data_IF_757429836108
#
_entry.id   IF_757429836108
#
_cell.length_a   1.000
_cell.length_b   1.000
_cell.length_c   1.000
_cell.angle_alpha   90.00
_cell.angle_beta   90.00
_cell.angle_gamma   90.00
#
_symmetry.space_group_name_H-M   'P 1'
#
loop_
_entity.id
_entity.type
_entity.pdbx_description
1 polymer ?
#
# COMPACT_ATOMS: atom_id res chain seq x y z
N UNK A 1 3.74 -26.79 17.51
CA UNK A 1 3.70 -24.66 17.99
C UNK A 1 4.31 -24.01 16.86
N UNK A 2 3.46 -22.99 16.78
CA UNK A 2 4.08 -22.06 15.65
C UNK A 2 4.56 -21.32 16.57
N UNK A 3 6.13 -21.03 16.35
CA UNK A 3 6.82 -19.98 17.01
C UNK A 3 6.69 -18.81 16.87
N UNK A 4 5.88 -18.02 15.73
CA UNK A 4 5.64 -16.82 15.33
C UNK A 4 3.99 -16.61 15.67
N UNK A 5 3.49 -15.77 15.97
CA UNK A 5 2.32 -15.48 15.67
C UNK A 5 2.02 -14.00 14.95
N UNK A 6 2.15 -13.91 13.35
CA UNK A 6 2.09 -12.50 12.50
C UNK A 6 0.45 -12.19 12.43
N UNK A 7 0.36 -11.35 13.32
CA UNK A 7 -0.90 -10.41 13.57
C UNK A 7 -0.85 -9.02 11.93
N UNK A 8 -2.21 -9.04 11.50
CA UNK A 8 -2.47 -8.09 10.57
C UNK A 8 -2.09 -6.52 11.23
N UNK A 9 -1.25 -6.07 10.48
CA UNK A 9 -1.23 -4.42 10.87
C UNK A 9 -1.64 -3.82 9.82
N UNK A 10 -1.92 -2.66 9.65
CA UNK A 10 -1.13 -1.62 8.65
C UNK A 10 -1.48 0.24 9.03
N UNK A 11 -0.81 0.52 8.22
CA UNK A 11 -0.44 1.96 9.21
C UNK A 11 -1.23 2.93 8.00
N UNK A 12 -2.17 3.58 8.79
CA UNK A 12 -2.56 4.94 8.43
C UNK A 12 -2.04 6.01 7.55
N UNK A 13 -2.01 6.43 6.35
CA UNK A 13 -0.98 7.35 5.52
C UNK A 13 -0.53 8.76 6.12
N UNK A 14 0.42 9.01 6.27
CA UNK A 14 1.44 10.06 6.48
C UNK A 14 1.40 11.31 5.98
N UNK A 15 0.68 11.95 6.17
CA UNK A 15 0.40 13.60 5.30
C UNK A 15 1.84 14.37 5.55
N UNK A 16 2.09 14.32 6.41
CA UNK A 16 4.10 15.25 6.55
C UNK A 16 5.05 14.96 5.44
N UNK A 17 4.98 14.02 4.70
CA UNK A 17 6.01 13.24 4.10
C UNK A 17 6.57 12.40 4.61
N UNK A 18 7.51 11.79 3.74
CA UNK A 18 8.06 10.33 3.84
C UNK A 18 9.35 10.97 4.53
N UNK A 19 10.41 11.72 4.36
CA UNK A 19 11.46 12.39 4.84
C UNK A 19 12.15 13.27 5.22
N UNK A 20 13.23 13.17 5.87
CA UNK A 20 13.83 13.90 6.79
C UNK A 20 15.24 14.14 6.50
N UNK A 21 15.26 15.19 5.97
CA UNK A 21 17.29 15.70 5.79
C UNK A 21 17.65 14.71 4.64
N UNK A 22 18.76 13.92 4.84
CA UNK A 22 18.97 12.94 3.72
C UNK A 22 18.34 11.57 4.24
N UNK A 23 17.28 11.26 4.44
CA UNK A 23 16.88 10.10 5.01
C UNK A 23 15.48 10.06 4.05
N UNK A 24 14.63 8.66 3.25
CA UNK A 24 13.86 8.90 2.96
C UNK A 24 12.98 7.43 3.32
N UNK A 25 11.63 7.57 3.29
CA UNK A 25 11.36 5.86 3.63
C UNK A 25 10.64 5.58 2.37
N UNK A 26 10.71 4.27 2.11
CA UNK A 26 9.90 3.64 1.27
C UNK A 26 8.84 2.34 1.71
N UNK A 27 8.54 1.60 0.99
CA UNK A 27 8.04 0.44 1.15
C UNK A 27 6.70 0.65 2.65
N UNK A 28 6.77 -0.74 3.35
CA UNK A 28 6.22 -0.98 4.45
C UNK A 28 6.52 0.12 5.49
N UNK A 29 7.49 0.73 5.42
CA UNK A 29 7.87 1.80 6.13
C UNK A 29 6.69 2.92 5.83
N UNK A 30 6.71 3.39 5.11
CA UNK A 30 5.63 4.63 4.21
C UNK A 30 3.87 3.94 4.49
N UNK A 31 4.34 2.79 3.76
CA UNK A 31 2.41 2.21 3.60
C UNK A 31 2.03 0.68 4.33
N UNK A 32 2.89 0.17 4.90
CA UNK A 32 2.70 -1.24 5.53
C UNK A 32 1.19 -1.10 5.45
N UNK A 33 0.48 -2.49 4.63
CA UNK A 33 -0.65 -2.41 4.19
C UNK A 33 -1.04 -4.06 4.78
N UNK A 34 -2.96 -4.39 4.45
CA UNK A 34 -3.12 -5.49 4.67
C UNK A 34 -2.99 -6.33 3.14
N UNK A 35 -2.91 -7.84 3.36
CA UNK A 35 -2.56 -8.48 2.56
C UNK A 35 -3.57 -8.61 1.62
N UNK A 36 -4.73 -8.43 1.81
CA UNK A 36 -5.95 -8.45 1.13
C UNK A 36 -5.49 -8.29 -0.64
N UNK A 37 -4.69 -7.02 -1.24
CA UNK A 37 -5.13 -6.96 -2.04
C UNK A 37 -3.33 -7.44 -2.95
N UNK A 38 -2.87 -8.23 -2.30
CA UNK A 38 -1.60 -8.85 -2.62
C UNK A 38 -0.80 -7.74 -3.26
N UNK A 39 -0.53 -6.35 -3.07
CA UNK A 39 0.18 -4.90 -3.60
C UNK A 39 1.42 -4.50 -3.22
N UNK A 40 1.18 -4.83 -1.46
CA UNK A 40 2.36 -4.84 -0.95
C UNK A 40 4.09 -4.55 -1.29
N UNK A 41 4.05 -6.01 -1.68
CA UNK A 41 5.72 -5.86 -2.62
C UNK A 41 5.60 -4.73 -4.03
N UNK A 42 4.39 -4.82 -4.78
CA UNK A 42 4.36 -4.15 -5.84
C UNK A 42 4.81 -2.51 -5.44
N UNK A 43 3.99 -1.86 -4.56
CA UNK A 43 4.14 -0.68 -3.78
C UNK A 43 5.41 -0.57 -3.27
N UNK A 44 6.68 -1.31 -3.29
CA UNK A 44 7.59 -0.93 -2.61
C UNK A 44 8.74 -0.70 -4.12
N UNK A 45 8.07 -1.82 -4.96
CA UNK A 45 8.80 -1.38 -6.39
C UNK A 45 8.74 -0.72 -7.08
N UNK A 46 7.29 -0.12 -7.10
CA UNK A 46 7.11 1.37 -7.76
C UNK A 46 7.79 2.52 -7.28
N UNK A 47 7.70 2.20 -5.60
CA UNK A 47 8.72 3.10 -5.09
C UNK A 47 9.80 3.36 -5.46
N UNK A 48 10.68 2.34 -5.62
CA UNK A 48 12.55 2.51 -5.70
C UNK A 48 12.64 2.97 -7.04
N UNK A 49 11.73 2.50 -8.44
CA UNK A 49 11.64 3.18 -9.30
C UNK A 49 11.29 4.78 -9.01
N UNK A 50 10.55 5.07 -8.70
CA UNK A 50 9.77 6.59 -8.91
C UNK A 50 11.11 6.88 -7.70
N UNK A 51 11.51 6.86 -6.97
CA UNK A 51 12.45 7.35 -6.17
C UNK A 51 13.99 7.70 -6.41
N UNK A 52 14.67 6.88 -7.28
CA UNK A 52 15.68 6.61 -8.57
C UNK A 52 15.01 7.54 -9.65
N UNK A 53 13.66 7.72 -10.36
CA UNK A 53 14.09 8.76 -11.39
C UNK A 53 13.74 9.99 -10.54
N UNK A 54 13.24 10.00 -9.65
CA UNK A 54 13.06 11.75 -8.64
C UNK A 54 14.21 11.83 -8.37
N UNK A 55 15.32 11.29 -8.05
CA UNK A 55 16.93 11.70 -7.91
C UNK A 55 17.49 12.24 -9.35
N UNK A 56 17.63 11.39 -10.07
CA UNK A 56 17.99 11.42 -11.39
C UNK A 56 17.73 13.30 -11.81
N UNK A 57 16.20 13.49 -11.75
CA UNK A 57 15.19 14.37 -12.44
C UNK A 57 15.74 15.39 -11.43
N UNK A 58 16.24 15.39 -10.39
CA UNK A 58 16.88 16.40 -9.37
C UNK A 58 18.46 16.36 -9.32
N UNK A 59 18.76 15.97 -10.03
CA UNK A 59 20.30 16.03 -10.13
C UNK A 59 21.28 15.68 -9.09
N UNK A 60 20.55 14.25 -8.11
CA UNK A 60 20.35 13.72 -6.77
C UNK A 60 20.78 14.88 -5.33
N UNK A 61 20.17 16.21 -5.95
CA UNK A 61 19.87 16.90 -4.61
C UNK A 61 18.62 16.31 -3.90
N UNK A 62 18.51 15.99 -2.79
CA UNK A 62 17.93 15.09 -1.73
C UNK A 62 16.50 15.27 -1.67
N UNK A 63 16.21 16.77 -1.42
CA UNK A 63 15.28 17.38 -0.50
C UNK A 63 14.13 17.47 -1.78
N UNK A 64 14.34 18.25 -2.62
CA UNK A 64 13.92 18.55 -3.83
C UNK A 64 13.30 16.96 -4.29
N UNK A 65 14.12 15.81 -4.71
CA UNK A 65 14.11 14.59 -5.18
C UNK A 65 12.61 13.93 -3.86
N UNK A 66 13.24 13.89 -2.67
CA UNK A 66 11.96 13.26 -1.91
C UNK A 66 10.89 14.09 -2.12
N UNK A 67 10.64 15.41 -2.10
CA UNK A 67 9.39 15.96 -2.07
C UNK A 67 8.46 15.26 -3.18
N UNK A 68 9.30 15.52 -4.15
CA UNK A 68 8.91 15.03 -5.87
C UNK A 68 7.92 13.64 -5.54
N UNK A 69 8.93 12.74 -5.06
CA UNK A 69 8.52 11.24 -5.00
C UNK A 69 7.31 11.13 -3.86
N UNK A 70 7.42 12.30 -2.84
CA UNK A 70 6.13 11.83 -2.11
C UNK A 70 5.03 12.03 -2.36
N UNK A 71 4.84 13.31 -3.54
CA UNK A 71 4.14 13.90 -4.18
C UNK A 71 3.38 12.53 -5.19
N UNK A 72 4.26 12.14 -5.72
CA UNK A 72 3.51 10.73 -7.05
C UNK A 72 3.32 9.85 -6.31
N UNK A 73 3.76 9.31 -4.96
CA UNK A 73 3.46 7.89 -4.25
C UNK A 73 1.91 8.35 -3.02
N UNK A 74 2.69 8.97 -2.82
CA UNK A 74 1.08 9.23 -1.73
C UNK A 74 -0.56 8.83 -1.97
N UNK A 75 -0.75 9.50 -3.34
CA UNK A 75 -2.04 9.16 -4.01
C UNK A 75 -2.59 7.72 -3.85
N UNK A 76 -1.07 7.01 -4.70
CA UNK A 76 -0.97 5.10 -5.24
C UNK A 76 -1.10 4.59 -3.79
N UNK A 77 -0.30 5.38 -2.94
CA UNK A 77 -0.18 3.90 -2.08
C UNK A 77 -1.63 3.62 -0.79
N UNK A 78 -1.81 5.26 -0.78
CA UNK A 78 -3.39 5.59 0.04
C UNK A 78 -4.41 4.65 -0.41
N UNK A 79 -4.83 4.50 -1.81
CA UNK A 79 -5.77 4.11 -2.22
C UNK A 79 -5.44 2.53 -2.36
N UNK A 80 -4.18 1.96 -2.39
CA UNK A 80 -4.27 0.18 -2.03
C UNK A 80 -4.65 0.01 -0.66
N UNK A 81 -3.89 0.83 -0.01
CA UNK A 81 -3.97 0.93 1.60
C UNK A 81 -5.47 0.42 2.00
N UNK A 82 -5.99 1.57 1.61
CA UNK A 82 -7.83 1.53 1.47
C UNK A 82 -8.38 0.49 0.84
N UNK A 83 -8.14 -0.04 -0.24
CA UNK A 83 -8.79 -0.85 -1.16
C UNK A 83 -8.66 -1.81 -0.39
N UNK A 84 -7.23 -2.74 0.19
CA UNK A 84 -6.83 -3.72 1.07
C UNK A 84 -7.73 -3.57 2.71
N UNK A 85 -7.83 -2.60 2.99
CA UNK A 85 -8.52 -2.11 4.45
C UNK A 85 -10.06 -2.90 3.87
N UNK A 86 -10.91 -2.45 2.75
CA UNK A 86 -12.51 -2.59 2.28
C UNK A 86 -12.49 -3.98 1.86
N UNK A 87 -11.21 -4.79 1.52
CA UNK A 87 -11.32 -5.89 1.04
C UNK A 87 -11.28 -6.96 2.12
N UNK A 88 -10.90 -6.25 3.31
CA UNK A 88 -10.48 -6.72 4.39
C UNK A 88 -12.00 -7.34 4.85
N UNK A 89 -12.65 -5.78 5.16
CA UNK A 89 -13.82 -5.45 6.01
C UNK A 89 -15.29 -6.65 5.03
N UNK A 90 -14.98 -6.51 3.90
CA UNK A 90 -15.54 -7.43 3.13
C UNK A 90 -16.02 -8.47 3.09
N UNK A 91 -14.48 -9.36 3.40
CA UNK A 91 -13.98 -10.79 3.58
C UNK A 91 -14.96 -11.13 4.97
N UNK A 92 -14.55 -10.42 5.72
CA UNK A 92 -14.77 -10.79 6.99
C UNK A 92 -15.96 -10.18 7.43
N UNK A 93 -16.68 -9.60 7.14
CA UNK A 93 -18.05 -8.93 7.42
C UNK A 93 -18.87 -10.17 7.70
N UNK A 94 -19.88 -9.92 9.24
CA UNK A 94 -20.63 -10.64 9.83
C UNK A 94 -21.73 -10.02 9.04
N UNK A 95 -22.52 -9.14 8.34
CA UNK A 95 -23.80 -8.93 7.89
C UNK A 95 -24.00 -9.59 7.35
N UNK A 96 -25.63 -10.00 7.59
CA UNK A 96 -25.97 -10.78 6.66
C UNK A 96 -26.10 -10.79 5.17
N UNK A 97 -26.07 -9.79 5.30
CA UNK A 97 -26.34 -8.99 3.55
C UNK A 97 -25.39 -9.07 3.10
N UNK A 98 -24.12 -8.68 3.38
CA UNK A 98 -22.78 -8.91 2.26
C UNK A 98 -22.55 -10.36 2.53
N UNK A 99 -22.46 -10.97 3.38
CA UNK A 99 -22.31 -12.50 3.37
C UNK A 99 -22.92 -13.26 2.67
N UNK A 100 -24.38 -12.74 1.54
CA UNK A 100 -25.52 -13.45 1.26
C UNK A 100 -24.64 -12.96 -0.49
N UNK A 101 -24.42 -11.78 -0.57
CA UNK A 101 -24.29 -11.09 -2.11
C UNK A 101 -22.22 -11.51 -1.97
N UNK A 102 -21.45 -11.76 -1.48
CA UNK A 102 -20.20 -11.78 -1.10
C UNK A 102 -19.62 -12.86 -2.65
N UNK A 103 -20.79 -14.10 -2.53
CA UNK A 103 -20.07 -14.98 -3.63
C UNK A 103 -20.31 -14.94 -5.12
N UNK A 104 -21.58 -13.77 -5.02
CA UNK A 104 -21.93 -13.37 -6.60
C UNK A 104 -21.22 -12.26 -6.75
N UNK A 105 -20.01 -11.46 -6.03
CA UNK A 105 -19.09 -10.70 -6.25
C UNK A 105 -17.70 -11.51 -6.48
N UNK A 106 -17.66 -12.68 -5.69
CA UNK A 106 -16.64 -13.20 -6.41
C UNK A 106 -16.00 -14.31 -7.16
N UNK A 107 -17.74 -14.67 -7.47
CA UNK A 107 -18.22 -15.35 -8.53
C UNK A 107 -17.79 -14.54 -10.33
N UNK A 108 -18.12 -13.14 -10.41
CA UNK A 108 -17.87 -12.73 -11.67
C UNK A 108 -16.18 -12.16 -11.71
N UNK A 109 -15.63 -12.54 -10.52
CA UNK A 109 -13.80 -12.01 -10.66
C UNK A 109 -13.21 -13.46 -10.86
N UNK A 110 -13.60 -14.47 -11.10
CA UNK A 110 -13.59 -15.71 -11.90
C UNK A 110 -13.15 -15.57 -13.26
N UNK A 111 -12.62 -14.87 -13.58
CA UNK A 111 -11.82 -14.47 -15.29
C UNK A 111 -10.43 -15.15 -15.02
N UNK A 112 -9.99 -15.55 -14.38
CA UNK A 112 -8.55 -16.35 -14.44
C UNK A 112 -8.34 -17.76 -13.97
N UNK A 113 -8.94 -18.80 -14.18
CA UNK A 113 -8.24 -19.63 -14.23
C UNK A 113 -7.51 -20.28 -15.14
#
# INVERSE_FOLDING_TARGET
QRLLHFGLYYRQHRNDGWHRNRICLLGDSCHATLPYAAQGANLAIEDAISLAICLEKNNFEMEPAFQEYYKKRSNRTKRVVNISRYMGLFNYSENPIIRSIRPLVISRTKEYR
#
